data_IF_402378552684
#
_entry.id   IF_402378552684
#
_cell.length_a   1.000
_cell.length_b   1.000
_cell.length_c   1.000
_cell.angle_alpha   90.00
_cell.angle_beta   90.00
_cell.angle_gamma   90.00
#
_symmetry.space_group_name_H-M   'P 1'
#
loop_
_entity.id
_entity.type
_entity.pdbx_description
1 polymer ?
#
# COMPACT_ATOMS: atom_id res chain seq x y z
N UNK A 1 -46.21 34.97 -19.62
CA UNK A 1 -45.66 33.65 -19.43
C UNK A 1 -44.55 33.99 -18.77
N UNK A 2 -43.65 33.59 -17.68
CA UNK A 2 -42.74 33.31 -17.02
C UNK A 2 -42.29 31.95 -17.11
N UNK A 3 -41.29 31.51 -17.89
CA UNK A 3 -40.92 30.35 -18.28
C UNK A 3 -39.45 30.34 -17.03
N UNK A 4 -39.53 29.19 -15.79
CA UNK A 4 -38.93 29.27 -15.21
C UNK A 4 -38.08 28.35 -15.28
N UNK A 5 -36.59 28.61 -15.30
CA UNK A 5 -35.50 27.58 -16.07
C UNK A 5 -34.85 26.96 -14.78
N UNK A 6 -35.18 25.99 -15.07
CA UNK A 6 -34.24 25.31 -13.22
C UNK A 6 -33.01 24.79 -14.26
N UNK A 7 -31.99 24.99 -12.85
CA UNK A 7 -31.01 24.15 -13.19
C UNK A 7 -30.72 23.37 -12.31
N UNK A 8 -30.35 22.04 -12.78
CA UNK A 8 -30.06 20.97 -12.31
C UNK A 8 -28.69 21.02 -12.03
N UNK A 9 -28.35 21.13 -10.73
CA UNK A 9 -26.95 20.63 -10.52
C UNK A 9 -26.65 19.23 -10.14
N UNK A 10 -26.18 18.40 -10.94
CA UNK A 10 -25.71 17.17 -10.82
C UNK A 10 -24.28 16.82 -9.79
N UNK A 11 -24.75 17.06 -8.81
CA UNK A 11 -23.72 16.75 -7.61
C UNK A 11 -23.70 15.72 -7.73
N UNK A 12 -22.25 14.94 -8.66
CA UNK A 12 -21.20 14.06 -8.85
C UNK A 12 -20.80 13.73 -7.84
N UNK A 13 -20.91 12.23 -7.14
CA UNK A 13 -20.63 11.49 -6.02
C UNK A 13 -19.05 12.00 -6.15
N UNK A 14 -18.23 12.58 -5.06
CA UNK A 14 -16.88 12.37 -5.17
C UNK A 14 -16.54 10.46 -4.49
N UNK A 15 -16.49 9.45 -5.49
CA UNK A 15 -16.21 8.40 -4.63
C UNK A 15 -14.46 8.45 -4.45
N UNK A 16 -14.68 8.91 -2.90
CA UNK A 16 -13.46 8.40 -2.58
C UNK A 16 -13.08 6.97 -2.90
N UNK A 17 -11.71 7.12 -3.90
CA UNK A 17 -11.13 5.72 -4.02
C UNK A 17 -10.24 5.57 -2.72
N UNK A 18 -11.05 5.09 -1.93
CA UNK A 18 -10.41 4.56 -0.76
C UNK A 18 -9.50 2.74 -1.30
N UNK A 19 -8.36 3.43 -0.60
CA UNK A 19 -7.12 2.11 -0.96
C UNK A 19 -7.82 0.71 -0.48
N UNK A 20 -7.67 0.49 -1.68
CA UNK A 20 -8.28 -1.24 -1.56
C UNK A 20 -7.64 -2.11 -0.92
N UNK A 21 -7.07 -2.29 0.50
CA UNK A 21 -6.43 -2.83 1.29
C UNK A 21 -5.89 -3.87 0.78
N UNK A 22 -5.46 -4.53 0.42
CA UNK A 22 -5.60 -6.58 -0.50
C UNK A 22 -5.33 -6.83 1.02
N UNK A 23 -7.04 -7.38 1.65
CA UNK A 23 -6.94 -8.34 2.70
C UNK A 23 -6.86 -10.09 2.30
N UNK A 24 -5.86 -10.30 0.97
CA UNK A 24 -5.85 -11.49 0.93
C UNK A 24 -4.83 -12.53 1.92
N UNK A 25 -4.82 -13.47 1.48
CA UNK A 25 -3.35 -14.32 2.11
C UNK A 25 -2.14 -13.86 1.68
N UNK A 26 -1.89 -13.24 0.50
CA UNK A 26 -0.73 -12.74 0.15
C UNK A 26 -0.50 -11.27 1.06
N UNK A 27 -1.20 -10.81 1.28
CA UNK A 27 -0.93 -9.34 2.48
C UNK A 27 -0.68 -10.18 3.69
N UNK A 28 -1.09 -10.94 4.29
CA UNK A 28 -0.98 -11.54 5.07
C UNK A 28 0.65 -11.96 4.98
N UNK A 29 1.59 -12.95 4.30
CA UNK A 29 2.74 -13.22 3.87
C UNK A 29 3.74 -11.93 3.69
N UNK A 30 3.32 -11.04 2.65
CA UNK A 30 4.23 -9.86 1.98
C UNK A 30 3.97 -8.52 3.24
N UNK A 31 2.62 -7.91 3.69
CA UNK A 31 3.20 -6.93 4.54
C UNK A 31 2.60 -6.70 5.88
N UNK A 32 2.55 -8.00 6.57
CA UNK A 32 2.86 -7.96 7.97
C UNK A 32 3.99 -8.97 8.09
N UNK A 33 4.73 -8.49 9.17
CA UNK A 33 5.90 -9.12 9.88
C UNK A 33 5.82 -10.46 10.38
N UNK A 34 6.15 -10.87 8.95
CA UNK A 34 6.25 -12.64 8.73
C UNK A 34 7.69 -12.79 9.05
N UNK A 35 7.63 -13.70 10.25
CA UNK A 35 8.95 -14.33 10.49
C UNK A 35 9.83 -15.24 9.83
N UNK A 36 11.15 -15.27 9.36
CA UNK A 36 11.80 -15.44 8.90
C UNK A 36 13.28 -15.35 8.69
N UNK A 37 14.38 -16.29 8.35
CA UNK A 37 15.61 -16.26 8.09
C UNK A 37 16.29 -15.71 6.67
N UNK A 38 15.80 -15.13 5.72
CA UNK A 38 15.75 -14.99 4.33
C UNK A 38 17.24 -13.88 4.06
N UNK A 39 18.24 -13.88 4.21
CA UNK A 39 19.13 -13.46 3.83
C UNK A 39 19.14 -12.38 2.83
N UNK A 40 18.91 -10.87 2.88
CA UNK A 40 18.98 -9.87 1.55
C UNK A 40 20.64 -9.94 1.42
N UNK A 41 20.58 -10.83 -0.31
CA UNK A 41 21.50 -10.54 -1.42
C UNK A 41 21.43 -9.25 -1.72
N UNK A 42 20.35 -8.70 -1.86
CA UNK A 42 20.34 -7.26 -2.78
C UNK A 42 20.27 -6.61 -2.28
N UNK A 43 20.68 -5.54 -2.65
CA UNK A 43 20.16 -4.01 -1.69
C UNK A 43 19.12 -2.88 -2.29
N UNK A 44 18.84 -2.34 -1.56
CA UNK A 44 17.41 -1.53 -2.13
C UNK A 44 15.82 -2.50 -1.66
N UNK A 45 16.18 -3.45 -1.38
CA UNK A 45 15.21 -4.26 -0.86
C UNK A 45 14.18 -3.43 0.32
N UNK A 46 12.79 -3.61 0.48
CA UNK A 46 11.38 -3.29 1.21
C UNK A 46 10.55 -4.00 1.71
N UNK A 47 10.64 -3.33 3.39
CA UNK A 47 9.33 -4.07 3.93
C UNK A 47 8.18 -3.17 4.53
N UNK A 48 7.39 -3.75 4.82
CA UNK A 48 6.51 -3.08 5.48
C UNK A 48 6.51 -3.07 7.02
N UNK A 49 5.99 -1.89 7.67
CA UNK A 49 5.90 -2.72 9.20
C UNK A 49 4.32 -2.30 9.92
N UNK A 50 3.75 -3.17 9.40
CA UNK A 50 2.32 -3.27 10.04
C UNK A 50 2.08 -2.44 11.64
N UNK A 51 2.95 -2.24 12.43
CA UNK A 51 2.62 -1.26 14.04
C UNK A 51 3.30 -0.07 13.42
N UNK A 52 3.90 0.65 12.51
CA UNK A 52 3.98 2.07 11.91
C UNK A 52 3.70 2.58 10.73
N UNK A 53 2.74 1.40 10.18
CA UNK A 53 2.43 1.95 8.92
C UNK A 53 3.85 2.10 7.36
N UNK A 54 4.34 1.86 7.99
CA UNK A 54 5.39 2.00 6.77
C UNK A 54 6.30 1.18 6.26
N UNK A 55 6.93 1.93 4.99
CA UNK A 55 7.66 0.86 4.15
C UNK A 55 9.10 1.18 5.26
N UNK A 56 9.74 0.74 5.15
CA UNK A 56 11.25 0.77 5.38
C UNK A 56 12.13 -0.16 4.31
N UNK A 57 13.31 0.37 4.54
CA UNK A 57 14.36 -0.15 3.63
C UNK A 57 15.03 -1.42 4.31
N UNK A 58 15.20 -2.49 3.80
CA UNK A 58 15.93 -3.69 4.70
C UNK A 58 17.69 -3.44 4.27
N UNK A 59 18.49 -3.36 4.75
CA UNK A 59 19.58 -3.72 4.51
C UNK A 59 20.11 -5.20 3.95
N UNK A 60 21.46 -4.76 3.35
CA UNK A 60 22.11 -6.41 2.44
C UNK A 60 22.74 -7.16 3.76
N UNK A 61 22.34 -8.21 3.93
CA UNK A 61 22.76 -8.93 5.12
C UNK A 61 21.54 -8.99 5.80
N UNK A 62 21.01 -8.49 6.09
CA UNK A 62 19.92 -8.32 7.57
C UNK A 62 18.82 -9.16 6.89
N UNK A 63 18.21 -9.77 8.10
CA UNK A 63 16.99 -10.70 7.73
C UNK A 63 16.02 -10.10 8.79
N UNK A 64 14.87 -10.15 8.43
CA UNK A 64 13.95 -10.66 7.17
C UNK A 64 14.32 -9.72 6.30
N UNK A 65 14.67 -10.67 4.98
CA UNK A 65 15.30 -9.80 4.17
C UNK A 65 13.36 -9.20 2.93
N UNK A 66 13.34 -7.91 3.04
CA UNK A 66 12.47 -7.59 1.92
C UNK A 66 11.77 -7.91 0.68
N UNK A 67 10.59 -7.80 0.63
CA UNK A 67 9.50 -8.29 -0.16
C UNK A 67 9.55 -8.07 -1.69
N UNK A 68 9.89 -6.56 -1.28
CA UNK A 68 9.46 -5.02 -2.41
C UNK A 68 10.97 -4.85 -2.65
N UNK A 69 11.54 -4.53 -4.04
CA UNK A 69 12.40 -3.95 -4.54
C UNK A 69 11.98 -2.51 -4.75
N UNK A 70 11.40 -1.66 -3.98
CA UNK A 70 11.48 -0.14 -4.22
C UNK A 70 10.14 -0.09 -3.04
N UNK A 71 10.36 1.43 -2.96
CA UNK A 71 9.34 1.95 -1.68
C UNK A 71 8.15 1.90 -2.28
N UNK A 72 7.79 2.15 -3.49
CA UNK A 72 6.74 2.64 -4.17
C UNK A 72 5.70 1.34 -4.00
N UNK A 73 6.40 0.58 -4.64
CA UNK A 73 6.14 -0.85 -4.53
C UNK A 73 5.37 -1.79 -3.35
N UNK A 74 6.25 -1.24 -2.01
CA UNK A 74 5.45 -1.37 -0.76
C UNK A 74 4.44 -0.55 -0.54
N UNK A 75 4.52 0.61 -0.84
CA UNK A 75 3.37 1.79 -0.37
C UNK A 75 2.35 1.34 -1.26
N UNK A 76 2.19 1.07 -2.49
CA UNK A 76 1.04 0.90 -3.32
C UNK A 76 0.35 -0.46 -3.01
N UNK A 77 0.90 -1.32 -2.32
CA UNK A 77 0.39 -3.08 -2.00
C UNK A 77 -0.04 -3.07 -0.48
N UNK A 78 0.83 -2.09 0.52
CA UNK A 78 0.82 -2.05 2.10
C UNK A 78 0.14 -0.96 2.64
N UNK A 79 0.34 0.17 1.28
CA UNK A 79 0.33 1.38 2.72
C UNK A 79 -1.05 1.87 2.58
#
# INVERSE_FOLDING_TARGET
MKVQRGFFALALPYFAWGATYATGPVYQTVCRQTGGSITCYQNNTWSYNERTHKCYRVQQNKEPCGFFDGEKGCKDFCG
#
